data_IF_748183162031
#
_entry.id   IF_748183162031
#
_cell.length_a   1.000
_cell.length_b   1.000
_cell.length_c   1.000
_cell.angle_alpha   90.00
_cell.angle_beta   90.00
_cell.angle_gamma   90.00
#
_symmetry.space_group_name_H-M   'P 1'
#
loop_
_entity.id
_entity.type
_entity.pdbx_description
1 polymer ?
#
# COMPACT_ATOMS: atom_id res chain seq x y z
N UNK A 1 -6.64 -26.41 -0.72
CA UNK A 1 -5.95 -25.70 0.04
C UNK A 1 -4.95 -24.84 -0.16
N UNK A 2 -4.69 -23.82 1.02
CA UNK A 2 -3.71 -22.94 0.62
C UNK A 2 -4.24 -21.40 0.70
N UNK A 3 -4.32 -21.05 2.07
CA UNK A 3 -4.31 -19.95 2.82
C UNK A 3 -3.54 -18.83 2.56
N UNK A 4 -3.69 -18.09 2.10
CA UNK A 4 -2.58 -16.78 1.32
C UNK A 4 -2.68 -15.33 2.71
N UNK A 5 -1.66 -15.67 3.77
CA UNK A 5 -2.10 -14.95 4.88
C UNK A 5 -2.46 -13.14 4.09
N UNK A 6 -3.12 -12.73 4.34
CA UNK A 6 -3.76 -10.93 4.11
C UNK A 6 -3.19 -10.36 5.16
N UNK A 7 -2.18 -10.34 5.72
CA UNK A 7 -1.66 -9.74 6.62
C UNK A 7 -0.50 -9.03 6.53
N UNK A 8 0.29 -8.16 5.17
CA UNK A 8 1.17 -7.62 4.78
C UNK A 8 1.01 -6.71 3.17
N UNK A 9 -0.38 -6.30 3.59
CA UNK A 9 -0.69 -4.95 2.85
C UNK A 9 -0.99 -3.78 3.26
N UNK A 10 -0.11 -2.68 2.74
CA UNK A 10 0.33 -2.27 0.98
C UNK A 10 1.79 -2.69 1.09
N UNK A 11 2.08 -3.15 0.17
CA UNK A 11 3.75 -3.08 -0.24
C UNK A 11 4.82 -2.69 0.12
N UNK A 12 5.96 -3.33 0.62
CA UNK A 12 6.87 -1.98 1.00
C UNK A 12 7.76 -1.83 -0.56
N UNK A 13 7.38 -1.61 -1.17
CA UNK A 13 7.33 -1.32 -2.84
C UNK A 13 7.16 0.62 -2.48
N UNK A 14 6.71 1.47 -1.57
CA UNK A 14 6.77 2.72 -1.64
C UNK A 14 7.45 3.61 -0.96
N UNK A 15 8.57 2.48 -0.48
CA UNK A 15 10.12 3.45 0.01
C UNK A 15 11.03 3.90 -0.65
N UNK A 16 11.09 4.03 -1.50
CA UNK A 16 12.21 4.30 -2.63
C UNK A 16 11.85 5.99 -4.14
N UNK A 17 10.51 6.71 -3.74
CA UNK A 17 10.66 7.59 -5.02
C UNK A 17 10.80 9.20 -4.35
N UNK A 18 11.31 8.93 -2.55
CA UNK A 18 11.61 10.81 -2.92
C UNK A 18 13.16 10.91 -2.05
N UNK A 19 14.24 10.77 -2.75
CA UNK A 19 15.53 11.65 -2.25
C UNK A 19 16.58 11.72 -3.74
N UNK A 20 17.11 13.03 -3.81
CA UNK A 20 17.92 13.32 -4.44
C UNK A 20 19.43 12.05 -4.36
N UNK A 21 20.00 12.49 -5.77
CA UNK A 21 20.85 12.91 -6.61
C UNK A 21 21.96 13.73 -6.11
N UNK A 22 23.14 12.33 -5.87
CA UNK A 22 24.40 12.58 -6.42
C UNK A 22 25.40 12.64 -4.63
N UNK A 23 26.14 11.76 -4.20
CA UNK A 23 27.94 11.96 -3.90
C UNK A 23 28.60 11.07 -3.35
N UNK A 24 29.78 10.48 -3.36
CA UNK A 24 30.75 10.11 -2.84
C UNK A 24 30.85 8.60 -2.46
N UNK A 25 32.44 8.38 -2.83
CA UNK A 25 33.52 7.24 -2.80
C UNK A 25 33.05 5.75 -3.04
N UNK A 26 33.61 4.60 -3.78
CA UNK A 26 34.87 4.87 -4.16
C UNK A 26 35.94 5.13 -3.40
N UNK A 27 36.39 4.15 -2.19
CA UNK A 27 37.43 3.76 -2.02
C UNK A 27 37.26 3.51 -0.33
N UNK A 28 37.18 2.29 -0.27
CA UNK A 28 37.86 1.85 0.86
C UNK A 28 38.36 0.41 0.77
N UNK A 29 39.60 -0.03 0.55
CA UNK A 29 40.53 -0.40 0.12
C UNK A 29 40.55 -2.01 0.90
N UNK A 30 40.21 -3.24 0.45
CA UNK A 30 41.19 -3.77 0.09
C UNK A 30 42.87 -3.71 1.20
N UNK A 31 42.88 -4.46 2.11
CA UNK A 31 43.63 -4.94 2.99
C UNK A 31 43.01 -5.38 4.17
N UNK A 32 42.60 -6.73 4.29
CA UNK A 32 42.66 -7.48 5.51
C UNK A 32 42.65 -8.95 5.29
N UNK A 33 43.30 -9.43 4.18
CA UNK A 33 43.52 -10.74 3.77
C UNK A 33 45.19 -10.98 4.62
N UNK A 34 45.21 -11.64 5.74
CA UNK A 34 46.01 -12.61 6.07
C UNK A 34 46.14 -12.53 7.79
N UNK A 35 45.83 -12.59 8.32
CA UNK A 35 45.89 -12.54 9.58
C UNK A 35 44.47 -13.57 10.36
N UNK A 36 43.46 -14.16 9.78
CA UNK A 36 42.39 -14.69 9.46
C UNK A 36 42.56 -16.69 9.82
N UNK A 37 43.70 -16.86 10.03
CA UNK A 37 43.86 -18.69 10.43
C UNK A 37 44.46 -19.23 11.76
N UNK A 38 44.33 -18.33 12.71
CA UNK A 38 44.98 -18.24 13.88
C UNK A 38 43.80 -17.94 15.12
N UNK A 39 42.36 -17.38 14.88
CA UNK A 39 41.66 -17.38 15.65
C UNK A 39 40.78 -18.36 15.42
N UNK A 40 40.63 -18.76 14.23
CA UNK A 40 39.60 -19.86 14.12
C UNK A 40 39.65 -21.46 14.65
N UNK A 41 41.11 -21.69 15.02
CA UNK A 41 40.93 -22.98 16.35
C UNK A 41 40.59 -22.71 17.23
N UNK A 42 40.61 -21.84 18.11
CA UNK A 42 40.10 -21.40 19.99
C UNK A 42 38.77 -21.93 19.86
N UNK A 43 37.62 -21.48 18.44
CA UNK A 43 35.80 -21.30 18.44
C UNK A 43 35.74 -23.00 18.48
N UNK A 44 36.29 -23.92 17.80
CA UNK A 44 35.61 -25.22 18.00
C UNK A 44 35.79 -25.85 18.90
N UNK A 45 36.36 -25.60 20.43
CA UNK A 45 36.58 -26.36 21.64
C UNK A 45 35.46 -26.05 22.60
N UNK A 46 34.40 -24.92 22.07
CA UNK A 46 33.26 -25.15 23.25
C UNK A 46 31.95 -25.64 22.57
N UNK A 47 31.77 -26.71 22.00
CA UNK A 47 31.04 -27.32 21.22
C UNK A 47 29.94 -28.43 21.60
N UNK A 48 29.32 -28.42 23.02
CA UNK A 48 29.03 -29.59 23.69
C UNK A 48 28.26 -29.59 24.72
N UNK A 49 27.60 -28.20 25.07
CA UNK A 49 27.00 -28.10 26.35
C UNK A 49 26.19 -26.97 25.98
N UNK A 50 24.66 -26.91 24.77
CA UNK A 50 24.39 -25.53 25.36
C UNK A 50 23.05 -26.03 24.08
N UNK A 51 22.39 -27.18 23.15
CA UNK A 51 21.18 -27.45 22.36
C UNK A 51 19.73 -26.58 22.96
N UNK A 52 19.70 -25.58 23.80
CA UNK A 52 18.99 -24.36 24.01
C UNK A 52 17.67 -24.82 22.77
N UNK A 53 16.33 -25.40 22.54
CA UNK A 53 15.64 -25.57 21.87
C UNK A 53 14.69 -24.07 22.41
N UNK A 54 14.86 -23.23 20.65
CA UNK A 54 14.39 -22.20 20.53
C UNK A 54 13.33 -22.15 20.16
N UNK A 55 12.25 -22.23 21.25
CA UNK A 55 10.64 -22.13 20.80
C UNK A 55 10.76 -20.67 20.07
N UNK A 56 10.99 -20.68 18.61
CA UNK A 56 10.46 -19.70 17.92
C UNK A 56 9.05 -19.67 17.86
N UNK A 57 8.41 -18.62 18.46
CA UNK A 57 6.77 -18.57 18.74
C UNK A 57 6.69 -17.85 17.05
N UNK A 58 5.63 -17.96 15.99
CA UNK A 58 5.79 -16.95 15.45
C UNK A 58 4.61 -15.83 15.98
N UNK A 59 5.77 -14.70 15.89
CA UNK A 59 4.88 -13.22 16.27
C UNK A 59 4.15 -13.12 14.56
N UNK A 60 3.01 -13.82 14.79
CA UNK A 60 2.16 -12.94 13.83
C UNK A 60 1.70 -11.33 14.20
N UNK A 61 2.12 -10.61 13.76
CA UNK A 61 1.85 -9.21 14.50
C UNK A 61 0.43 -8.51 13.59
N UNK A 62 -0.18 -9.47 13.60
CA UNK A 62 -0.98 -8.56 12.89
C UNK A 62 -1.91 -7.24 13.44
N UNK A 63 -1.43 -6.40 12.46
CA UNK A 63 -2.11 -4.64 12.81
C UNK A 63 -3.30 -4.47 13.09
N UNK A 64 -3.88 -4.26 14.26
CA UNK A 64 -4.75 -3.88 14.30
C UNK A 64 -5.54 -2.76 13.79
N UNK A 65 -6.67 -2.81 13.26
CA UNK A 65 -7.99 -1.79 12.16
C UNK A 65 -7.54 -0.81 13.72
N UNK A 66 -7.45 0.38 12.90
CA UNK A 66 -7.92 2.28 13.77
C UNK A 66 -9.61 2.09 13.80
N UNK A 67 -10.19 1.33 12.87
CA UNK A 67 -11.32 1.68 12.82
C UNK A 67 -12.18 0.75 11.55
N UNK A 68 -13.08 0.51 11.34
CA UNK A 68 -13.75 -0.60 10.76
C UNK A 68 -15.54 -0.07 10.49
N UNK A 69 -15.52 0.75 10.01
CA UNK A 69 -17.15 1.09 9.35
C UNK A 69 -17.60 0.65 7.75
N UNK A 70 -18.51 -0.21 8.13
CA UNK A 70 -19.24 -0.57 6.57
C UNK A 70 -18.54 -1.58 5.68
N UNK A 71 -17.70 -1.36 4.54
CA UNK A 71 -16.74 -1.60 3.87
C UNK A 71 -15.52 -1.10 3.80
N UNK A 72 -14.76 -0.11 4.91
CA UNK A 72 -13.73 0.86 5.16
C UNK A 72 -13.19 0.67 6.29
N UNK A 73 -11.72 0.00 5.93
CA UNK A 73 -11.14 0.15 7.05
C UNK A 73 -10.05 0.91 7.69
N UNK A 74 -9.44 1.13 8.23
CA UNK A 74 -9.05 2.42 8.68
C UNK A 74 -7.54 1.86 9.67
N UNK A 75 -6.27 1.81 8.88
CA UNK A 75 -5.28 1.46 9.80
C UNK A 75 -4.35 3.10 10.04
N UNK A 76 -3.39 3.08 10.68
CA UNK A 76 -2.00 3.78 10.55
C UNK A 76 -0.52 3.63 11.07
N UNK A 77 0.27 4.38 10.04
CA UNK A 77 1.60 3.44 10.22
C UNK A 77 2.50 4.66 10.49
N UNK A 78 3.53 4.21 11.13
CA UNK A 78 5.00 5.86 11.16
C UNK A 78 5.87 5.11 10.20
N UNK A 79 6.28 6.43 9.16
CA UNK A 79 7.09 7.25 8.42
C UNK A 79 7.64 8.15 8.61
N UNK A 80 9.22 7.95 8.89
CA UNK A 80 9.75 8.93 8.84
C UNK A 80 9.31 9.91 10.25
N UNK A 81 8.86 9.03 11.42
CA UNK A 81 8.49 9.98 12.28
C UNK A 81 7.28 10.70 12.39
N UNK A 82 6.53 10.72 11.26
CA UNK A 82 5.47 11.04 11.42
C UNK A 82 4.43 9.83 10.93
N UNK A 83 3.00 10.21 11.52
CA UNK A 83 1.76 9.35 10.72
C UNK A 83 0.91 9.11 9.90
N UNK A 84 1.41 8.40 9.14
CA UNK A 84 -0.04 7.74 7.94
C UNK A 84 -0.41 7.29 8.49
N UNK A 85 -1.68 8.02 8.04
CA UNK A 85 -3.56 6.85 8.36
C UNK A 85 -3.77 6.88 6.62
N UNK A 86 -4.28 5.89 6.47
CA UNK A 86 -4.69 5.08 5.52
C UNK A 86 -6.48 4.41 5.65
N UNK A 87 -7.13 4.83 4.79
CA UNK A 87 -8.44 3.81 4.71
C UNK A 87 -8.63 3.12 3.85
N UNK A 88 -9.27 2.12 3.19
CA UNK A 88 -9.59 1.19 2.13
C UNK A 88 -10.69 0.06 2.20
N UNK A 89 -11.07 0.07 0.99
CA UNK A 89 -12.22 -0.90 0.12
C UNK A 89 -11.85 -1.83 -0.67
N UNK A 90 -12.00 -3.38 0.43
CA UNK A 90 -12.46 -4.12 -1.47
C UNK A 90 -13.89 -3.80 -1.95
N UNK A 91 -13.79 -4.41 -3.36
CA UNK A 91 -14.84 -3.94 -4.05
C UNK A 91 -15.79 -4.94 -3.65
N UNK A 92 -17.54 -4.69 -3.94
CA UNK A 92 -18.22 -5.42 -3.22
C UNK A 92 -19.14 -6.25 -4.24
N UNK A 93 -18.62 -6.10 -5.70
CA UNK A 93 -18.82 -7.00 -6.86
C UNK A 93 -17.50 -6.30 -7.78
N UNK A 94 -16.94 -7.43 -8.89
CA UNK A 94 -15.85 -7.29 -9.79
C UNK A 94 -16.11 -8.08 -10.97
N UNK A 95 -16.12 -7.32 -11.98
CA UNK A 95 -16.57 -7.39 -13.21
C UNK A 95 -15.53 -7.37 -14.27
N UNK A 96 -15.61 -8.04 -15.33
CA UNK A 96 -14.63 -7.73 -16.44
C UNK A 96 -14.21 -8.85 -17.58
N UNK A 97 -13.32 -9.22 -18.07
CA UNK A 97 -12.70 -10.23 -19.07
C UNK A 97 -11.54 -10.56 -18.50
N UNK A 98 -11.31 -10.66 -17.43
CA UNK A 98 -10.02 -10.78 -17.00
C UNK A 98 -9.39 -12.69 -16.69
N UNK A 99 -8.93 -13.63 -16.69
CA UNK A 99 -8.94 -14.63 -16.24
C UNK A 99 -8.58 -14.69 -14.89
N UNK A 100 -7.69 -14.29 -14.25
CA UNK A 100 -7.51 -13.87 -12.78
C UNK A 100 -6.45 -12.38 -12.91
N UNK A 101 -6.28 -12.06 -11.42
CA UNK A 101 -5.81 -10.72 -11.04
C UNK A 101 -5.46 -10.81 -9.64
N UNK A 102 -5.02 -9.71 -8.66
CA UNK A 102 -4.62 -9.86 -7.84
C UNK A 102 -5.95 -8.72 -6.66
N UNK A 103 -5.85 -8.49 -5.81
CA UNK A 103 -6.47 -7.49 -4.88
C UNK A 103 -6.48 -6.46 -5.39
N UNK A 104 -7.80 -6.07 -5.47
CA UNK A 104 -8.66 -4.89 -5.86
C UNK A 104 -9.06 -3.60 -4.57
N UNK A 105 -8.16 -2.54 -4.86
CA UNK A 105 -8.91 -1.79 -3.41
C UNK A 105 -9.03 -0.28 -4.15
N UNK A 106 -9.95 0.58 -3.06
CA UNK A 106 -9.94 1.82 -3.39
C UNK A 106 -9.51 2.20 -1.93
N UNK A 107 -8.42 3.24 -2.17
CA UNK A 107 -7.78 3.81 -0.83
C UNK A 107 -7.63 5.28 -0.85
N UNK A 108 -8.05 5.80 0.50
CA UNK A 108 -7.36 7.43 0.60
C UNK A 108 -6.47 7.32 1.81
N UNK A 109 -5.40 7.85 1.73
CA UNK A 109 -3.94 8.47 2.61
C UNK A 109 -4.39 9.65 2.92
N UNK A 110 -3.72 10.12 4.06
CA UNK A 110 -3.31 11.41 4.95
C UNK A 110 -2.29 11.32 5.42
N UNK A 111 -1.51 12.33 5.43
CA UNK A 111 -0.29 12.38 6.14
C UNK A 111 -0.03 13.43 7.23
N UNK A 112 -0.17 13.01 8.28
CA UNK A 112 0.43 13.75 9.73
C UNK A 112 0.66 15.45 8.91
N UNK A 113 0.66 16.50 9.42
CA UNK A 113 0.97 17.44 9.58
C UNK A 113 1.21 18.49 8.37
N UNK A 114 0.53 17.85 6.97
CA UNK A 114 0.73 18.49 5.76
C UNK A 114 -1.48 18.19 5.26
N UNK A 115 -2.11 19.02 5.84
CA UNK A 115 -3.38 18.94 5.94
C UNK A 115 -4.10 19.09 4.40
N UNK A 116 -3.08 19.76 3.36
CA UNK A 116 -3.24 19.01 1.82
C UNK A 116 -3.06 17.95 1.04
N UNK A 117 -2.22 17.12 2.32
CA UNK A 117 -1.70 15.76 1.16
C UNK A 117 -2.35 14.57 1.30
N UNK A 118 -4.02 15.04 1.15
CA UNK A 118 -4.65 13.62 1.02
C UNK A 118 -4.61 13.09 -0.43
N UNK A 119 -4.22 11.87 -0.61
CA UNK A 119 -4.14 10.92 -1.68
C UNK A 119 -5.57 10.05 -1.50
N UNK A 120 -5.80 10.23 -2.87
CA UNK A 120 -6.76 9.14 -3.44
C UNK A 120 -6.35 8.14 -4.54
N UNK A 121 -6.17 6.59 -4.21
CA UNK A 121 -5.52 5.91 -5.20
C UNK A 121 -6.50 4.54 -5.48
N UNK A 122 -6.32 4.31 -6.55
CA UNK A 122 -6.91 2.65 -6.92
C UNK A 122 -5.74 1.55 -7.36
N UNK A 123 -6.33 0.20 -6.99
CA UNK A 123 -5.73 -0.62 -7.42
C UNK A 123 -6.75 -1.41 -8.37
N UNK A 124 -6.43 -1.87 -9.40
CA UNK A 124 -7.38 -3.61 -9.70
C UNK A 124 -6.66 -4.62 -9.46
N UNK A 125 -5.91 -4.77 -9.39
CA UNK A 125 -5.06 -6.29 -9.11
C UNK A 125 -4.01 -6.64 -10.41
N UNK A 126 -3.69 -5.52 -11.15
CA UNK A 126 -2.92 -6.06 -12.43
C UNK A 126 -2.43 -4.65 -12.37
N UNK A 127 -1.52 -4.78 -13.51
CA UNK A 127 -0.37 -3.90 -14.08
C UNK A 127 -1.36 -2.69 -14.80
N UNK A 128 -1.63 -1.59 -15.10
CA UNK A 128 -2.74 -0.80 -15.89
C UNK A 128 -1.73 -0.67 -17.42
N UNK A 129 -2.51 -0.68 -18.52
CA UNK A 129 -1.95 0.27 -19.49
C UNK A 129 -1.73 1.66 -19.19
N UNK A 130 -0.64 1.93 -19.88
CA UNK A 130 0.06 3.19 -19.88
C UNK A 130 -0.96 4.49 -20.72
N UNK A 131 -1.58 3.66 -22.14
CA UNK A 131 -2.11 4.91 -22.66
C UNK A 131 -4.02 4.78 -22.47
N UNK A 132 -3.76 3.94 -21.67
CA UNK A 132 -5.36 4.14 -20.72
C UNK A 132 -5.61 4.65 -19.73
N UNK A 133 -6.35 5.78 -19.51
CA UNK A 133 -6.90 6.18 -18.44
C UNK A 133 -7.70 5.34 -17.48
N UNK A 134 -7.42 5.40 -16.29
CA UNK A 134 -8.23 4.30 -14.76
C UNK A 134 -9.84 5.64 -14.84
N UNK A 135 -10.79 4.96 -15.19
CA UNK A 135 -12.49 5.98 -15.01
C UNK A 135 -12.84 5.23 -13.81
N UNK A 136 -12.88 6.72 -12.76
CA UNK A 136 -13.89 6.72 -12.36
C UNK A 136 -15.50 7.48 -11.98
N UNK A 137 -16.07 6.36 -11.37
CA UNK A 137 -17.49 7.17 -11.62
C UNK A 137 -17.66 6.98 -9.97
N UNK A 138 -18.73 7.98 -9.44
CA UNK A 138 -19.08 8.18 -7.76
C UNK A 138 -20.74 8.80 -8.26
N UNK A 139 -21.45 7.75 -8.03
CA UNK A 139 -23.04 7.93 -8.47
C UNK A 139 -23.26 8.82 -9.57
N UNK A 140 -23.00 8.21 -10.54
CA UNK A 140 -22.76 8.75 -12.30
C UNK A 140 -21.54 9.97 -12.39
N UNK A 141 -21.12 10.99 -11.51
CA UNK A 141 -20.07 11.72 -11.77
C UNK A 141 -18.59 11.03 -11.76
N UNK A 142 -17.97 11.82 -13.31
CA UNK A 142 -16.77 10.98 -13.77
C UNK A 142 -15.39 11.36 -13.19
N UNK A 143 -14.50 11.30 -12.81
CA UNK A 143 -13.38 11.42 -12.81
C UNK A 143 -12.18 10.68 -13.13
N UNK A 144 -10.81 11.07 -13.77
CA UNK A 144 -10.25 10.30 -14.37
C UNK A 144 -8.77 10.14 -13.40
N UNK A 145 -8.40 9.32 -13.57
CA UNK A 145 -7.20 8.61 -13.20
C UNK A 145 -5.53 8.35 -13.86
N UNK A 146 -4.92 9.17 -14.37
CA UNK A 146 -4.30 9.59 -15.47
C UNK A 146 -2.55 9.13 -14.86
N UNK A 147 -2.46 9.31 -14.06
CA UNK A 147 -1.21 9.15 -13.24
C UNK A 147 -1.51 7.29 -13.11
N UNK A 148 -0.69 6.99 -13.42
CA UNK A 148 -0.51 5.28 -13.65
C UNK A 148 0.76 5.03 -13.05
N UNK A 149 1.27 4.01 -12.37
CA UNK A 149 2.42 3.53 -11.66
C UNK A 149 1.75 2.29 -10.93
N UNK A 150 2.90 1.18 -11.85
CA UNK A 150 2.30 -0.68 -11.55
C UNK A 150 1.04 -1.02 -11.62
N UNK A 151 0.43 -1.15 -10.85
CA UNK A 151 -0.90 -1.51 -10.28
C UNK A 151 -2.06 -0.06 -9.75
N UNK A 152 -1.61 0.75 -9.59
CA UNK A 152 -2.10 1.63 -8.95
C UNK A 152 -2.59 2.86 -9.91
N UNK A 153 -3.47 3.64 -9.94
CA UNK A 153 -3.62 5.20 -10.58
C UNK A 153 -4.07 6.00 -9.49
N UNK A 154 -3.78 7.06 -9.58
CA UNK A 154 -4.00 8.40 -8.48
C UNK A 154 -4.89 9.83 -9.80
N UNK A 155 -5.11 10.40 -9.42
CA UNK A 155 -5.76 11.77 -10.04
C UNK A 155 -4.33 12.24 -10.13
N UNK A 156 -3.67 12.91 -11.73
CA UNK A 156 -2.70 13.62 -11.68
C UNK A 156 -2.84 14.83 -10.90
N UNK A 157 -3.75 15.59 -10.96
CA UNK A 157 -3.94 17.14 -10.48
C UNK A 157 -4.47 16.93 -9.31
N UNK A 158 -3.68 16.72 -8.02
CA UNK A 158 -4.04 16.59 -6.66
C UNK A 158 -4.69 17.32 -6.11
N UNK A 159 -4.90 19.11 -6.67
CA UNK A 159 -5.91 19.65 -6.22
C UNK A 159 -7.40 19.05 -6.40
N UNK A 160 -7.66 18.63 -7.09
CA UNK A 160 -8.77 17.51 -7.30
C UNK A 160 -9.47 16.79 -6.12
N UNK A 161 -8.20 16.04 -5.55
CA UNK A 161 -8.63 15.06 -4.38
C UNK A 161 -9.30 15.49 -3.64
N UNK A 162 -9.70 16.91 -2.66
CA UNK A 162 -10.40 16.94 -1.78
C UNK A 162 -12.03 16.96 -2.42
N UNK A 163 -11.62 17.22 -3.77
CA UNK A 163 -13.24 17.22 -4.21
C UNK A 163 -14.06 15.86 -4.72
N UNK A 164 -12.62 14.91 -4.94
CA UNK A 164 -13.20 13.81 -5.50
C UNK A 164 -13.79 12.71 -3.99
N UNK A 165 -12.70 12.67 -2.69
CA UNK A 165 -13.17 12.65 -1.34
C UNK A 165 -14.46 12.97 -0.78
N UNK A 166 -14.68 14.08 -0.85
CA UNK A 166 -16.17 14.92 -0.63
C UNK A 166 -17.25 14.35 -1.67
N UNK A 167 -16.83 13.88 -3.23
CA UNK A 167 -17.71 12.86 -3.62
C UNK A 167 -18.32 12.07 -2.82
N UNK A 168 -17.27 11.25 -2.79
CA UNK A 168 -16.97 10.06 -2.11
C UNK A 168 -17.94 9.73 -0.64
N UNK A 169 -17.52 10.68 0.28
CA UNK A 169 -18.34 11.15 1.39
C UNK A 169 -19.59 11.02 0.92
N UNK A 170 -20.26 11.71 0.40
CA UNK A 170 -21.22 11.90 -0.38
C UNK A 170 -22.24 10.58 -1.01
N UNK A 171 -21.34 10.13 -1.62
CA UNK A 171 -21.63 8.60 -2.30
C UNK A 171 -22.22 7.46 -1.69
N UNK A 172 -22.87 7.03 -2.53
CA UNK A 172 -23.22 5.27 -1.94
C UNK A 172 -22.74 4.62 -2.89
N UNK A 173 -21.85 4.66 -4.16
CA UNK A 173 -21.14 4.00 -4.70
C UNK A 173 -20.09 4.69 -5.81
N UNK A 174 -19.00 3.52 -6.15
CA UNK A 174 -17.77 3.99 -6.62
C UNK A 174 -17.62 2.55 -7.72
N UNK A 175 -17.71 3.65 -9.19
CA UNK A 175 -17.14 2.28 -10.03
C UNK A 175 -15.71 2.74 -10.40
N UNK A 176 -15.02 1.91 -10.64
CA UNK A 176 -13.64 1.91 -10.95
C UNK A 176 -13.34 1.02 -11.95
N UNK A 177 -13.23 1.61 -13.37
CA UNK A 177 -13.02 0.89 -14.60
C UNK A 177 -11.29 1.12 -15.26
N UNK A 178 -10.37 -0.10 -15.48
CA UNK A 178 -9.50 0.01 -15.29
C UNK A 178 -9.42 -0.83 -16.60
N UNK A 179 -8.47 -0.92 -17.52
CA UNK A 179 -7.63 -1.23 -18.95
C UNK A 179 -6.04 -2.16 -18.14
N UNK A 180 -6.04 -3.25 -18.17
CA UNK A 180 -4.68 -3.95 -17.83
C UNK A 180 -3.71 -4.22 -19.23
N UNK A 181 -2.52 -4.04 -19.28
CA UNK A 181 -1.57 -3.89 -19.85
C UNK A 181 -1.54 -5.05 -21.18
N UNK A 182 -2.58 -6.13 -20.65
CA UNK A 182 -2.55 -6.91 -21.35
C UNK A 182 -4.11 -7.17 -22.35
N UNK A 183 -4.72 -5.56 -21.92
CA UNK A 183 -5.53 -5.74 -23.21
C UNK A 183 -7.24 -5.90 -22.49
N UNK A 184 -7.21 -7.21 -21.18
CA UNK A 184 -8.42 -6.89 -20.42
C UNK A 184 -8.97 -5.99 -19.79
N UNK A 185 -9.92 -5.71 -19.41
CA UNK A 185 -10.57 -5.03 -18.08
C UNK A 185 -10.94 -5.65 -16.99
N UNK A 186 -11.26 -4.66 -15.88
CA UNK A 186 -12.37 -4.83 -15.20
C UNK A 186 -13.12 -3.43 -14.84
N UNK A 187 -14.18 -3.82 -13.87
CA UNK A 187 -15.44 -2.62 -13.73
C UNK A 187 -15.75 -3.06 -12.21
N UNK A 188 -14.76 -2.25 -11.44
CA UNK A 188 -15.22 -3.02 -10.08
C UNK A 188 -15.91 -2.00 -9.42
N UNK A 189 -17.06 -2.22 -8.22
CA UNK A 189 -18.14 -1.71 -7.68
C UNK A 189 -17.97 -2.06 -6.45
N UNK A 190 -17.30 -0.79 -5.66
CA UNK A 190 -17.44 -0.28 -3.92
C UNK A 190 -18.38 0.49 -3.81
N UNK A 191 -19.02 0.01 -2.36
CA UNK A 191 -20.13 0.41 -1.24
C UNK A 191 -19.17 1.88 -0.87
N UNK A 192 -19.81 3.19 -1.06
CA UNK A 192 -19.33 4.29 -0.10
C UNK A 192 -19.99 4.30 1.56
N UNK A 193 -20.56 3.40 1.75
CA UNK A 193 -21.37 3.16 2.95
C UNK A 193 -20.44 2.74 4.18
N UNK A 194 -19.85 3.31 5.44
CA UNK A 194 -19.29 3.97 6.41
C UNK A 194 -18.03 4.54 6.06
N UNK A 195 -17.72 5.15 4.25
CA UNK A 195 -16.78 6.12 4.02
C UNK A 195 -16.55 7.81 5.10
N UNK A 196 -17.60 7.81 5.06
CA UNK A 196 -17.26 8.91 6.19
C UNK A 196 -17.09 9.33 7.15
N UNK A 197 -17.41 7.78 8.31
CA UNK A 197 -17.39 7.21 9.70
C UNK A 197 -15.99 7.21 9.27
N UNK A 198 -15.09 6.05 8.51
CA UNK A 198 -13.92 5.99 8.75
C UNK A 198 -12.97 6.80 8.27
N UNK A 199 -13.15 8.10 7.66
CA UNK A 199 -12.42 9.00 7.44
C UNK A 199 -12.63 10.17 8.13
N UNK A 200 -13.20 10.42 8.33
CA UNK A 200 -13.43 10.75 10.23
C UNK A 200 -12.53 10.22 11.31
N UNK A 201 -12.31 9.20 11.58
CA UNK A 201 -11.16 8.38 12.16
C UNK A 201 -9.90 8.96 11.92
N UNK A 202 -9.80 8.64 10.16
CA UNK A 202 -8.18 8.75 9.73
C UNK A 202 -8.22 10.79 9.84
N UNK A 203 -8.98 11.27 9.91
CA UNK A 203 -8.71 12.49 10.21
C UNK A 203 -8.38 13.13 11.64
N UNK A 204 -9.13 12.49 12.56
CA UNK A 204 -8.86 12.83 13.60
C UNK A 204 -7.50 11.83 14.20
N UNK A 205 -7.26 11.11 13.50
CA UNK A 205 -5.57 10.22 14.13
C UNK A 205 -4.11 11.06 13.42
N UNK A 206 -4.45 11.63 12.20
CA UNK A 206 -4.07 12.03 11.38
C UNK A 206 -4.00 13.68 11.03
N UNK A 207 -4.33 15.23 12.02
CA UNK A 207 -4.69 15.98 11.79
C UNK A 207 -3.91 16.68 10.95
#
# INVERSE_FOLDING_TARGET
MGQQNSQDWPPRELEGMFYNKYRFVLIWNLLAARKMKILYKIFIGINLLGLILILSSPISNAQKPLAEHGKWTAYTITENGRKVCYMFSRPIRENGNYKRRGDAFSMVTRRQGDRTSEDISVTSGYPYNNKKPVEINIDGKKYVFNLLQGEYAWSEELERNPQIIKAMAKGNRLKVRGVSKKGTYSLDTYSLKGFTATYKSITKACP
#
